data_IF_736012768385
#
_entry.id   IF_736012768385
#
_cell.length_a   1.000
_cell.length_b   1.000
_cell.length_c   1.000
_cell.angle_alpha   90.00
_cell.angle_beta   90.00
_cell.angle_gamma   90.00
#
_symmetry.space_group_name_H-M   'P 1'
#
loop_
_entity.id
_entity.type
_entity.pdbx_description
1 polymer ?
#
# COMPACT_ATOMS: atom_id res chain seq x y z
N UNK A 1 -0.77 25.99 -4.88
CA UNK A 1 -2.36 26.23 -4.54
C UNK A 1 -2.24 27.28 -4.32
N UNK A 2 -3.77 27.80 -4.33
CA UNK A 2 -4.17 29.29 -4.33
C UNK A 2 -4.33 29.41 -2.07
N UNK A 3 -3.19 30.25 -1.75
CA UNK A 3 -2.90 30.80 -0.57
C UNK A 3 -4.24 31.51 -0.68
N UNK A 4 -5.03 31.78 0.69
CA UNK A 4 -6.25 32.77 0.86
C UNK A 4 -6.15 33.26 2.28
N UNK A 5 -6.09 34.59 1.99
CA UNK A 5 -6.54 35.17 3.32
C UNK A 5 -7.95 34.75 4.28
N UNK A 6 -7.86 33.84 5.28
CA UNK A 6 -8.98 33.65 5.68
C UNK A 6 -9.11 34.17 7.22
N UNK A 7 -10.51 34.52 7.79
CA UNK A 7 -10.21 34.41 9.25
C UNK A 7 -10.44 33.46 10.09
N UNK A 8 -9.52 33.06 11.05
CA UNK A 8 -9.48 32.15 11.96
C UNK A 8 -11.00 31.72 12.57
N UNK A 9 -11.23 30.49 12.39
CA UNK A 9 -12.47 30.09 12.92
C UNK A 9 -12.85 30.38 14.06
N UNK A 10 -11.59 30.48 15.05
CA UNK A 10 -11.77 30.14 16.19
C UNK A 10 -12.01 31.84 16.98
N UNK A 11 -10.41 32.20 16.58
CA UNK A 11 -10.19 33.80 16.80
C UNK A 11 -10.54 35.03 16.32
N UNK A 12 -10.86 34.45 14.82
CA UNK A 12 -11.23 35.70 13.81
C UNK A 12 -9.87 36.17 13.16
N UNK A 13 -8.76 36.18 13.70
CA UNK A 13 -7.78 36.70 13.27
C UNK A 13 -7.05 36.26 11.78
N UNK A 14 -6.68 37.28 10.61
CA UNK A 14 -6.20 36.63 9.33
C UNK A 14 -5.40 35.84 9.35
N UNK A 15 -5.38 34.70 8.63
CA UNK A 15 -4.39 33.34 8.76
C UNK A 15 -4.25 33.33 7.43
N UNK A 16 -3.58 32.69 6.83
CA UNK A 16 -2.80 32.42 5.38
C UNK A 16 -3.60 30.53 5.31
N UNK A 17 -4.38 30.28 4.65
CA UNK A 17 -4.47 28.95 4.35
C UNK A 17 -4.65 28.37 2.83
N UNK A 18 -4.66 26.96 2.47
CA UNK A 18 -4.79 26.44 1.38
C UNK A 18 -6.28 26.21 1.19
N UNK A 19 -7.22 27.19 0.02
CA UNK A 19 -8.34 26.44 0.13
C UNK A 19 -8.48 26.14 -1.22
N UNK A 20 -8.71 25.04 -1.65
CA UNK A 20 -9.46 24.23 -2.83
C UNK A 20 -11.04 23.87 -2.57
N UNK A 21 -11.64 24.74 -3.73
CA UNK A 21 -12.93 23.90 -3.91
C UNK A 21 -13.73 22.73 -4.78
N UNK A 22 -12.82 23.12 -5.94
CA UNK A 22 -12.69 22.16 -7.08
C UNK A 22 -11.87 20.79 -7.25
N UNK A 23 -11.86 19.97 -7.22
CA UNK A 23 -11.28 18.71 -7.13
C UNK A 23 -11.13 18.01 -8.71
N UNK A 24 -10.69 18.58 -9.73
CA UNK A 24 -11.10 18.09 -10.90
C UNK A 24 -9.75 16.93 -11.36
N UNK A 25 -10.07 15.90 -10.74
CA UNK A 25 -8.92 14.57 -11.89
C UNK A 25 -8.80 14.30 -13.01
N UNK A 26 -9.34 14.84 -13.81
CA UNK A 26 -9.64 15.14 -15.39
C UNK A 26 -8.82 15.95 -15.39
N UNK A 27 -8.77 17.12 -14.87
CA UNK A 27 -7.84 18.21 -15.59
C UNK A 27 -6.45 18.31 -14.93
N UNK A 28 -6.37 17.76 -13.62
CA UNK A 28 -5.58 17.42 -12.22
C UNK A 28 -5.38 16.31 -11.66
N UNK A 29 -4.37 15.45 -12.32
CA UNK A 29 -4.53 13.40 -12.41
C UNK A 29 -4.30 14.05 -10.16
N UNK A 30 -3.59 14.84 -9.55
CA UNK A 30 -3.04 15.15 -8.07
C UNK A 30 -4.11 15.55 -7.44
N UNK A 31 -5.09 15.83 -8.55
CA UNK A 31 -6.17 16.64 -7.41
C UNK A 31 -7.32 15.48 -6.22
N UNK A 32 -7.22 14.05 -6.42
CA UNK A 32 -8.00 13.33 -5.66
C UNK A 32 -6.62 13.17 -4.45
N UNK A 33 -5.12 13.14 -4.43
CA UNK A 33 -4.49 12.95 -3.64
C UNK A 33 -4.05 14.15 -2.62
N UNK A 34 -4.36 15.42 -3.11
CA UNK A 34 -5.03 16.45 -2.34
C UNK A 34 -5.76 16.48 -1.24
N UNK A 35 -7.20 16.47 -2.01
CA UNK A 35 -7.92 15.93 -1.29
C UNK A 35 -8.14 15.07 -0.04
N UNK A 36 -7.41 13.71 -0.54
CA UNK A 36 -7.85 12.52 0.59
C UNK A 36 -6.24 12.94 1.52
N UNK A 37 -5.54 13.58 1.43
CA UNK A 37 -4.45 13.62 2.16
C UNK A 37 -5.14 14.84 3.23
N UNK A 38 -6.03 15.21 3.48
CA UNK A 38 -6.54 16.11 4.68
C UNK A 38 -5.89 17.07 4.82
N UNK A 39 -4.75 17.59 3.70
CA UNK A 39 -4.27 18.89 3.98
C UNK A 39 -4.50 20.36 3.55
N UNK A 40 -5.30 19.94 2.37
CA UNK A 40 -6.17 21.04 1.69
C UNK A 40 -7.42 21.52 2.50
N UNK A 41 -7.97 22.57 2.85
CA UNK A 41 -9.27 23.46 3.35
C UNK A 41 -8.86 22.71 5.13
N UNK A 42 -7.79 23.31 5.55
CA UNK A 42 -7.13 23.22 6.41
C UNK A 42 -6.11 24.13 7.22
N UNK A 43 -7.07 24.55 8.71
CA UNK A 43 -6.30 25.79 8.60
C UNK A 43 -5.40 25.49 10.19
N UNK A 44 -3.92 26.28 10.18
CA UNK A 44 -3.07 26.16 11.58
C UNK A 44 -3.17 27.86 12.26
N UNK A 45 -3.90 28.14 13.23
CA UNK A 45 -3.50 29.55 13.56
C UNK A 45 -2.43 29.97 14.61
N UNK A 46 -1.28 30.32 14.29
CA UNK A 46 -0.37 30.92 15.30
C UNK A 46 -0.64 31.65 16.37
N UNK A 47 -1.82 32.39 16.20
CA UNK A 47 -2.03 33.27 17.28
C UNK A 47 -3.36 32.66 18.54
N UNK A 48 -3.52 31.28 18.19
CA UNK A 48 -4.73 30.52 19.09
C UNK A 48 -4.70 29.38 18.96
N UNK A 49 -3.72 28.98 18.13
CA UNK A 49 -3.47 27.50 18.10
C UNK A 49 -4.86 26.24 17.60
N UNK A 50 -5.47 27.05 17.01
CA UNK A 50 -6.69 26.69 16.26
C UNK A 50 -6.04 25.62 14.91
N UNK A 51 -6.05 24.77 14.91
CA UNK A 51 -6.01 23.72 14.11
C UNK A 51 -7.06 22.92 13.68
N UNK A 52 -7.45 22.58 12.47
CA UNK A 52 -8.58 21.96 11.91
C UNK A 52 -8.91 22.54 10.57
N UNK A 53 -9.95 22.00 10.11
CA UNK A 53 -10.48 21.84 8.92
C UNK A 53 -11.46 23.18 8.63
N UNK A 54 -11.80 23.86 7.49
CA UNK A 54 -11.97 24.88 7.20
C UNK A 54 -13.91 24.38 6.41
N UNK A 55 -14.50 25.16 6.95
CA UNK A 55 -16.19 24.93 6.54
C UNK A 55 -16.02 25.69 5.08
N UNK A 56 -15.44 24.75 3.99
CA UNK A 56 -15.30 25.35 2.12
C UNK A 56 -16.55 24.33 1.83
N UNK A 57 -17.35 24.65 0.71
CA UNK A 57 -17.63 24.01 -0.07
C UNK A 57 -17.16 23.21 -1.13
N UNK A 58 -17.09 21.72 -1.43
CA UNK A 58 -16.17 21.20 -2.46
C UNK A 58 -17.10 20.20 -3.78
N UNK A 59 -16.11 20.93 -4.65
CA UNK A 59 -16.33 20.03 -6.02
C UNK A 59 -15.89 19.15 -6.33
N UNK A 60 -16.10 17.54 -6.53
CA UNK A 60 -15.16 16.52 -7.08
C UNK A 60 -15.44 15.97 -8.16
N UNK A 61 -14.13 16.31 -9.32
CA UNK A 61 -14.73 15.24 -10.97
C UNK A 61 -14.07 14.55 -11.23
N UNK A 62 -14.05 13.51 -11.37
CA UNK A 62 -13.39 12.48 -12.13
C UNK A 62 -14.40 11.71 -13.63
N UNK A 63 -13.99 11.79 -14.46
CA UNK A 63 -14.68 11.70 -15.84
C UNK A 63 -14.70 9.91 -16.06
N UNK A 64 -13.50 9.48 -15.64
CA UNK A 64 -13.03 7.97 -16.41
C UNK A 64 -14.40 7.35 -14.97
N UNK A 65 -14.14 7.57 -13.86
CA UNK A 65 -15.28 7.35 -12.66
C UNK A 65 -16.77 7.24 -12.99
N UNK A 66 -16.93 8.36 -13.46
CA UNK A 66 -18.09 9.08 -14.17
C UNK A 66 -18.97 9.49 -12.62
N UNK A 67 -17.82 10.15 -12.12
CA UNK A 67 -18.46 10.99 -10.77
C UNK A 67 -18.22 12.30 -10.74
N UNK A 68 -19.47 13.17 -10.31
CA UNK A 68 -19.21 14.54 -10.00
C UNK A 68 -20.33 14.97 -8.87
N UNK A 69 -19.30 15.06 -7.79
CA UNK A 69 -20.21 14.74 -6.56
C UNK A 69 -19.69 16.52 -5.61
N UNK A 70 -20.80 16.49 -4.81
CA UNK A 70 -20.65 18.04 -4.00
C UNK A 70 -20.92 17.64 -2.88
N UNK A 71 -20.29 18.57 -1.72
CA UNK A 71 -20.22 18.91 -0.36
C UNK A 71 -20.64 19.86 -0.16
N UNK A 72 -21.39 20.35 0.83
CA UNK A 72 -21.90 21.83 1.21
C UNK A 72 -21.65 21.85 2.92
N UNK A 73 -20.85 22.18 3.36
CA UNK A 73 -20.84 22.25 4.91
C UNK A 73 -22.06 22.85 5.78
N UNK A 74 -22.70 21.76 6.27
CA UNK A 74 -23.91 22.57 7.13
C UNK A 74 -23.62 23.15 8.27
N UNK A 75 -22.53 23.69 8.54
CA UNK A 75 -21.65 24.79 9.65
C UNK A 75 -22.20 25.96 9.03
N UNK A 76 -22.14 26.32 7.73
CA UNK A 76 -22.60 27.46 7.35
C UNK A 76 -23.98 27.84 7.32
N UNK A 77 -24.77 27.12 7.24
CA UNK A 77 -26.07 27.56 7.57
C UNK A 77 -26.43 28.17 6.71
N UNK A 78 -25.99 28.22 5.11
CA UNK A 78 -26.91 28.78 4.16
C UNK A 78 -28.21 27.97 3.71
N UNK A 79 -28.63 28.53 3.22
CA UNK A 79 -30.43 27.72 2.64
C UNK A 79 -29.78 27.37 1.28
N UNK A 80 -30.61 26.23 0.71
CA UNK A 80 -30.27 25.39 -0.14
C UNK A 80 -29.82 26.38 -1.81
N UNK A 81 -30.61 27.35 -1.70
CA UNK A 81 -30.53 28.04 -3.24
C UNK A 81 -29.40 28.67 -3.20
N UNK A 82 -28.54 29.12 -1.86
CA UNK A 82 -27.67 29.73 -2.24
C UNK A 82 -26.14 28.57 -1.98
N UNK A 83 -26.57 27.87 -1.69
CA UNK A 83 -25.23 26.60 -1.73
C UNK A 83 -25.27 26.31 -3.29
N UNK A 84 -26.60 25.97 -3.76
CA UNK A 84 -26.41 26.13 -5.42
C UNK A 84 -25.70 27.25 -6.49
N UNK A 85 -26.13 28.27 -5.19
CA UNK A 85 -25.66 29.53 -6.28
C UNK A 85 -23.81 29.27 -6.16
N UNK A 86 -23.21 28.93 -4.57
CA UNK A 86 -21.81 28.15 -4.80
C UNK A 86 -21.14 27.68 -5.68
N UNK A 87 -21.84 26.62 -5.74
CA UNK A 87 -21.47 25.47 -6.30
C UNK A 87 -21.52 25.21 -7.68
N UNK A 88 -22.51 26.28 -8.20
CA UNK A 88 -22.89 26.29 -9.56
C UNK A 88 -21.92 26.71 -10.85
N UNK A 89 -20.78 27.17 -10.30
CA UNK A 89 -19.92 27.94 -10.92
C UNK A 89 -18.87 26.78 -11.00
N UNK A 90 -18.77 26.00 -9.89
CA UNK A 90 -17.49 24.80 -10.26
C UNK A 90 -18.04 24.01 -10.73
N UNK A 91 -19.51 23.46 -10.90
CA UNK A 91 -19.54 22.57 -11.61
C UNK A 91 -19.73 22.91 -13.45
N UNK A 92 -20.18 24.20 -13.64
CA UNK A 92 -19.99 24.47 -15.05
C UNK A 92 -18.51 24.68 -15.38
N UNK A 93 -17.29 25.00 -14.21
CA UNK A 93 -15.93 25.09 -15.12
C UNK A 93 -15.73 23.75 -15.23
N UNK A 94 -15.82 22.98 -14.21
CA UNK A 94 -15.85 21.18 -14.75
C UNK A 94 -16.45 21.31 -16.14
N UNK A 95 -17.67 21.68 -16.45
CA UNK A 95 -18.48 21.01 -17.63
C UNK A 95 -17.84 21.71 -19.05
N UNK A 96 -17.20 22.93 -18.60
CA UNK A 96 -16.81 24.04 -19.87
C UNK A 96 -14.92 23.22 -19.97
N UNK A 97 -14.52 22.95 -19.17
CA UNK A 97 -13.22 22.20 -19.53
C UNK A 97 -13.18 20.65 -20.14
N UNK A 98 -14.30 20.08 -20.06
CA UNK A 98 -14.43 18.45 -20.82
C UNK A 98 -14.64 18.75 -22.38
N UNK A 99 -13.84 18.52 -22.87
CA UNK A 99 -14.43 18.10 -24.54
C UNK A 99 -15.85 17.83 -24.37
N UNK A 100 -16.66 17.80 -25.82
CA UNK A 100 -18.00 17.31 -26.23
C UNK A 100 -17.92 15.91 -25.56
N UNK A 101 -17.56 14.86 -26.38
CA UNK A 101 -16.90 13.77 -26.16
C UNK A 101 -17.39 12.82 -24.96
N UNK A 102 -16.63 14.05 -24.02
CA UNK A 102 -16.39 13.07 -22.49
C UNK A 102 -17.62 13.95 -21.29
N UNK A 103 -18.61 14.69 -21.86
CA UNK A 103 -19.86 15.18 -21.20
C UNK A 103 -21.05 14.16 -21.44
N UNK A 104 -20.52 13.45 -20.51
CA UNK A 104 -21.72 12.53 -20.42
C UNK A 104 -23.09 12.41 -19.23
N UNK A 105 -23.70 11.84 -19.31
CA UNK A 105 -25.01 12.58 -18.25
C UNK A 105 -24.84 12.53 -16.83
N UNK A 106 -23.63 12.32 -16.73
CA UNK A 106 -23.87 12.11 -14.98
C UNK A 106 -23.10 13.86 -14.92
N UNK A 107 -23.00 14.02 -14.80
CA UNK A 107 -22.60 15.78 -15.23
C UNK A 107 -24.09 16.49 -14.85
N UNK A 108 -25.06 16.13 -15.16
CA UNK A 108 -26.64 16.52 -15.48
C UNK A 108 -27.16 16.44 -14.13
N UNK A 109 -26.56 15.29 -13.34
CA UNK A 109 -26.70 14.95 -12.18
C UNK A 109 -26.00 14.97 -10.95
N UNK A 110 -25.06 16.09 -10.46
CA UNK A 110 -24.31 15.70 -9.28
C UNK A 110 -24.93 15.31 -7.93
N UNK A 111 -24.10 14.41 -7.77
CA UNK A 111 -24.40 13.64 -6.51
C UNK A 111 -24.01 14.68 -5.32
N UNK A 112 -24.36 14.75 -4.25
CA UNK A 112 -24.67 15.09 -2.97
C UNK A 112 -24.28 14.79 -1.84
N UNK A 113 -23.20 14.90 -1.29
CA UNK A 113 -23.15 13.99 -0.33
C UNK A 113 -23.12 15.37 1.30
N UNK A 114 -23.56 13.88 2.39
CA UNK A 114 -24.42 14.83 3.75
C UNK A 114 -23.29 15.06 4.17
N UNK A 115 -22.24 14.29 4.55
CA UNK A 115 -20.67 14.83 4.88
C UNK A 115 -19.74 14.78 4.10
N UNK A 116 -18.38 15.90 4.93
CA UNK A 116 -17.55 14.83 3.55
C UNK A 116 -16.75 13.68 3.72
N UNK A 117 -16.83 13.34 4.91
CA UNK A 117 -16.48 11.55 5.36
C UNK A 117 -17.64 10.57 4.30
N UNK A 118 -18.73 11.20 4.09
CA UNK A 118 -19.35 10.41 3.08
C UNK A 118 -18.87 10.29 1.53
N UNK A 119 -18.10 11.91 1.02
CA UNK A 119 -17.76 11.97 -0.30
C UNK A 119 -16.34 11.14 -0.20
N UNK A 120 -15.52 11.46 0.58
CA UNK A 120 -14.28 10.13 0.60
C UNK A 120 -14.97 9.19 0.28
N UNK A 121 -15.71 8.35 1.27
CA UNK A 121 -16.09 7.03 0.97
C UNK A 121 -16.86 6.87 -0.24
N UNK A 122 -17.30 7.42 -0.89
CA UNK A 122 -18.08 7.18 -2.21
C UNK A 122 -16.62 7.67 -3.33
N UNK A 123 -15.83 8.19 -2.93
CA UNK A 123 -14.31 8.28 -3.96
C UNK A 123 -13.59 7.12 -3.67
N UNK A 124 -13.45 6.80 -2.55
CA UNK A 124 -12.61 5.17 -2.27
C UNK A 124 -13.54 4.40 -2.60
N UNK A 125 -14.53 3.99 -2.24
CA UNK A 125 -15.30 3.33 -3.11
C UNK A 125 -15.28 2.61 -4.58
N UNK A 126 -15.24 4.03 -5.51
CA UNK A 126 -14.78 3.91 -6.60
C UNK A 126 -13.21 3.17 -7.09
N UNK A 127 -12.89 3.01 -6.59
CA UNK A 127 -11.18 2.13 -6.23
C UNK A 127 -11.19 1.05 -5.50
N UNK A 128 -12.25 0.38 -5.52
CA UNK A 128 -12.34 -1.07 -4.77
C UNK A 128 -12.04 -1.28 -3.13
N UNK A 129 -12.54 0.62 -2.46
CA UNK A 129 -12.12 0.62 -1.16
C UNK A 129 -13.42 0.64 0.01
N UNK A 130 -14.20 -0.18 0.57
CA UNK A 130 -15.26 -0.21 1.31
C UNK A 130 -15.49 0.81 2.31
N UNK A 131 -16.69 1.14 3.27
CA UNK A 131 -16.68 1.55 4.23
C UNK A 131 -16.16 0.40 5.53
N UNK A 132 -16.20 -0.94 5.26
CA UNK A 132 -15.78 -2.23 5.78
C UNK A 132 -14.40 -1.91 6.11
N UNK A 133 -13.96 -2.04 4.78
CA UNK A 133 -11.89 -2.39 5.16
C UNK A 133 -11.62 -0.49 5.47
N UNK A 134 -12.04 0.30 5.38
CA UNK A 134 -11.78 1.68 6.19
C UNK A 134 -11.73 1.42 7.60
N UNK A 135 -12.81 1.05 8.05
CA UNK A 135 -13.52 0.76 9.52
C UNK A 135 -12.73 -0.09 9.81
N UNK A 136 -12.34 -1.67 9.50
CA UNK A 136 -11.34 -2.47 9.86
C UNK A 136 -9.61 -1.85 10.08
N UNK A 137 -9.18 -0.33 9.01
CA UNK A 137 -7.69 -0.50 9.53
C UNK A 137 -8.05 0.48 10.60
N UNK A 138 -9.02 1.24 10.49
CA UNK A 138 -9.12 2.41 11.70
C UNK A 138 -9.44 1.78 12.83
N UNK A 139 -9.93 0.47 13.32
CA UNK A 139 -9.94 -0.47 14.14
C UNK A 139 -8.59 -0.83 14.94
N UNK A 140 -7.94 -1.43 13.33
CA UNK A 140 -6.31 -2.31 13.69
C UNK A 140 -5.51 -0.74 14.31
N UNK A 141 -5.02 0.40 13.90
CA UNK A 141 -4.88 1.35 14.25
C UNK A 141 -4.87 1.66 15.83
N UNK A 142 -6.76 2.12 16.18
CA UNK A 142 -7.18 2.17 17.54
C UNK A 142 -6.73 1.33 18.37
N UNK A 143 -6.37 -0.18 18.27
CA UNK A 143 -6.15 -1.41 18.94
C UNK A 143 -4.54 -0.88 19.17
N UNK A 144 -3.97 -0.87 18.10
CA UNK A 144 -2.50 -0.39 18.53
C UNK A 144 -1.90 0.82 19.46
N UNK A 145 -2.69 1.63 19.31
CA UNK A 145 -2.75 2.95 20.03
C UNK A 145 -3.25 2.67 22.06
N UNK A 146 -3.99 1.47 21.85
CA UNK A 146 -4.51 0.98 23.05
C UNK A 146 -3.42 0.05 23.83
N UNK A 147 -3.11 -0.72 22.70
CA UNK A 147 -1.47 -1.35 23.17
C UNK A 147 -0.47 -0.65 23.71
N UNK A 148 -0.08 0.29 23.10
CA UNK A 148 1.03 1.33 23.79
C UNK A 148 0.49 1.92 25.16
N UNK A 149 -0.66 2.29 25.39
CA UNK A 149 -1.23 3.07 26.50
C UNK A 149 -1.37 2.28 27.71
N UNK A 150 -1.12 1.13 27.66
CA UNK A 150 -0.87 -0.08 28.51
C UNK A 150 0.47 -0.60 29.00
N UNK A 151 0.33 -0.11 29.90
CA UNK A 151 2.08 -0.55 30.41
C UNK A 151 2.46 -1.88 30.99
N UNK A 152 1.29 -2.45 31.58
CA UNK A 152 1.20 -3.72 31.94
C UNK A 152 1.30 -4.96 31.23
N UNK A 153 1.53 -5.92 31.34
CA UNK A 153 1.97 -6.79 30.59
C UNK A 153 0.55 -7.81 30.89
N UNK A 154 0.39 -7.93 31.87
CA UNK A 154 -0.95 -8.69 32.35
C UNK A 154 -2.11 -8.07 31.69
N UNK A 155 -2.00 -6.82 31.60
CA UNK A 155 -4.02 -5.84 31.27
C UNK A 155 -3.45 -6.28 30.20
N UNK A 156 -1.79 -6.04 29.37
CA UNK A 156 -2.01 -6.32 27.78
C UNK A 156 -2.38 -7.91 27.26
N UNK A 157 -2.00 -8.48 27.67
CA UNK A 157 -2.63 -10.01 27.74
C UNK A 157 -3.95 -10.10 27.46
N UNK A 158 -5.09 -9.81 28.05
CA UNK A 158 -6.34 -9.98 28.19
C UNK A 158 -6.78 -9.23 27.58
N UNK A 159 -6.23 -7.98 26.81
CA UNK A 159 -6.72 -7.35 25.49
C UNK A 159 -6.35 -7.61 24.49
N UNK A 160 -5.27 -8.57 24.10
CA UNK A 160 -4.61 -8.98 23.18
C UNK A 160 -5.87 -10.39 22.73
N UNK A 161 -6.44 -10.93 23.93
CA UNK A 161 -7.18 -12.49 23.77
C UNK A 161 -8.45 -11.94 23.48
N UNK A 162 -8.93 -11.07 23.91
CA UNK A 162 -10.17 -10.33 23.65
C UNK A 162 -10.53 -9.88 21.89
N UNK A 163 -9.20 -9.29 21.43
CA UNK A 163 -9.06 -9.07 20.07
C UNK A 163 -8.30 -9.41 18.93
N UNK A 164 -8.06 -11.01 19.90
CA UNK A 164 -7.21 -11.95 18.44
C UNK A 164 -7.90 -11.69 17.11
N UNK A 165 -9.04 -11.55 16.61
CA UNK A 165 -9.31 -11.48 15.29
C UNK A 165 -8.64 -10.40 15.03
N UNK A 166 -8.55 -9.13 15.04
CA UNK A 166 -8.10 -7.70 15.11
C UNK A 166 -6.25 -8.11 14.52
N UNK A 167 -5.72 -9.45 14.90
CA UNK A 167 -4.07 -9.56 14.80
C UNK A 167 -3.86 -10.32 14.13
N UNK A 168 -4.06 -10.15 12.75
CA UNK A 168 -3.67 -10.35 11.43
C UNK A 168 -2.72 -10.06 10.73
N UNK A 169 -2.02 -10.56 9.39
CA UNK A 169 -1.00 -10.11 8.51
C UNK A 169 -0.88 -8.72 8.28
N UNK A 170 -2.59 -7.83 8.08
CA UNK A 170 -2.56 -6.49 8.32
C UNK A 170 -2.02 -5.84 9.11
N UNK A 171 -2.45 -6.18 10.22
CA UNK A 171 -2.19 -5.65 11.73
C UNK A 171 0.00 -5.62 12.07
N UNK A 172 -0.15 -6.54 11.45
CA UNK A 172 1.17 -7.09 12.16
C UNK A 172 2.58 -6.43 10.85
N UNK A 173 1.84 -5.96 9.66
CA UNK A 173 2.50 -5.26 8.44
C UNK A 173 2.52 -3.63 8.93
N UNK A 174 1.24 -3.49 9.65
CA UNK A 174 0.78 -1.88 10.26
C UNK A 174 1.70 -1.40 11.32
N UNK A 175 2.07 -2.72 12.43
CA UNK A 175 2.50 -2.32 13.55
C UNK A 175 3.85 -2.16 13.13
N UNK A 176 4.85 -3.11 12.24
CA UNK A 176 6.47 -3.53 11.83
C UNK A 176 6.31 -1.56 11.55
N UNK A 177 5.49 -0.85 10.52
CA UNK A 177 5.86 0.30 9.61
C UNK A 177 5.99 1.51 10.94
N UNK A 178 5.11 1.24 11.78
CA UNK A 178 5.33 1.98 13.36
C UNK A 178 6.10 1.95 13.57
N UNK A 179 6.84 0.58 13.74
CA UNK A 179 8.05 0.44 15.03
C UNK A 179 9.55 0.97 14.15
N UNK A 180 9.52 0.64 12.80
CA UNK A 180 10.56 0.92 11.63
C UNK A 180 10.58 2.91 12.05
N UNK A 181 9.46 3.11 11.56
CA UNK A 181 9.09 4.91 11.76
C UNK A 181 9.57 5.14 13.40
N UNK A 182 9.21 4.86 14.26
CA UNK A 182 10.32 5.04 16.02
C UNK A 182 11.54 5.01 15.63
N UNK A 183 11.80 3.79 15.29
CA UNK A 183 13.69 3.73 14.93
C UNK A 183 14.08 4.68 14.20
N UNK A 184 13.91 4.70 13.20
CA UNK A 184 14.22 6.18 12.18
C UNK A 184 14.09 7.31 12.34
N UNK A 185 13.13 7.50 13.47
CA UNK A 185 13.10 8.95 13.84
C UNK A 185 13.78 9.49 15.63
N UNK A 186 14.90 8.28 15.94
CA UNK A 186 15.07 8.40 16.95
C UNK A 186 14.40 8.65 18.36
N UNK A 187 13.57 8.12 18.18
CA UNK A 187 12.40 8.13 19.63
C UNK A 187 12.70 6.77 20.47
N UNK A 188 13.82 6.83 21.02
CA UNK A 188 13.79 5.62 21.69
C UNK A 188 13.72 4.71 22.80
N UNK A 189 12.49 5.72 23.47
CA UNK A 189 11.62 4.57 24.46
C UNK A 189 11.07 4.22 23.82
N UNK A 190 9.99 5.20 22.57
CA UNK A 190 8.50 4.42 21.69
C UNK A 190 9.28 3.13 20.85
N UNK A 191 10.53 3.39 20.64
CA UNK A 191 10.80 1.96 19.68
C UNK A 191 10.96 1.07 20.94
N UNK A 192 11.66 0.70 21.66
CA UNK A 192 11.26 -0.11 23.02
C UNK A 192 10.24 -0.12 23.59
N UNK A 193 9.41 0.28 23.54
CA UNK A 193 7.81 0.13 23.71
C UNK A 193 7.32 -0.92 22.97
N UNK A 194 7.54 -0.47 21.86
CA UNK A 194 7.11 -1.43 20.57
C UNK A 194 7.85 -2.24 20.29
N UNK A 195 8.83 -2.92 20.60
CA UNK A 195 9.75 -4.09 20.52
C UNK A 195 9.20 -4.94 21.45
N UNK A 196 8.45 -4.55 22.90
CA UNK A 196 8.00 -5.34 23.90
C UNK A 196 6.68 -5.63 23.66
N UNK A 197 5.91 -5.02 23.36
CA UNK A 197 4.32 -5.42 22.27
C UNK A 197 4.49 -6.44 21.39
N UNK A 198 5.48 -5.77 20.42
CA UNK A 198 6.04 -7.02 19.04
C UNK A 198 6.31 -8.07 20.08
N UNK A 199 7.03 -8.88 20.75
CA UNK A 199 7.84 -9.59 21.26
C UNK A 199 6.23 -10.29 21.94
N UNK A 200 5.60 -9.42 22.89
CA UNK A 200 4.33 -10.38 23.06
C UNK A 200 3.09 -10.52 22.63
N UNK A 201 3.17 -9.99 21.09
CA UNK A 201 2.45 -10.31 20.16
C UNK A 201 2.80 -11.46 19.55
N UNK A 202 4.06 -11.99 19.30
CA UNK A 202 4.25 -13.14 18.70
C UNK A 202 4.33 -14.67 19.22
N UNK A 203 4.28 -13.89 20.19
CA UNK A 203 4.85 -15.16 21.73
C UNK A 203 2.93 -15.78 21.75
N UNK A 204 1.80 -14.65 22.24
CA UNK A 204 0.64 -14.74 22.65
C UNK A 204 -0.37 -14.97 21.55
N UNK A 205 -0.02 -14.72 20.46
CA UNK A 205 -1.11 -14.77 19.10
C UNK A 205 -0.80 -15.57 18.27
N UNK A 206 -1.71 -16.43 17.30
CA UNK A 206 -1.60 -17.56 16.75
C UNK A 206 -1.18 -17.15 15.03
N UNK A 207 -0.91 -15.96 14.57
CA UNK A 207 -0.51 -15.35 13.44
C UNK A 207 0.87 -15.01 14.14
N UNK A 208 0.92 -14.55 15.25
CA UNK A 208 2.34 -14.32 15.69
C UNK A 208 3.26 -15.25 15.86
N UNK A 209 3.05 -16.23 16.52
CA UNK A 209 3.33 -17.59 16.18
C UNK A 209 3.99 -18.25 15.11
N UNK A 210 3.07 -18.25 14.11
CA UNK A 210 3.19 -18.25 12.67
C UNK A 210 3.87 -18.28 12.39
N UNK A 211 4.02 -16.45 12.43
CA UNK A 211 5.55 -15.58 12.33
C UNK A 211 6.58 -16.13 12.32
N UNK A 212 6.50 -16.40 13.86
CA UNK A 212 7.80 -16.93 14.47
C UNK A 212 8.36 -18.07 13.79
N UNK A 213 7.32 -19.00 13.30
CA UNK A 213 8.31 -20.35 12.75
C UNK A 213 8.07 -20.35 11.42
N UNK A 214 7.80 -19.05 10.45
CA UNK A 214 8.13 -18.80 9.33
C UNK A 214 9.31 -18.58 9.28
N UNK A 215 9.70 -17.67 10.40
CA UNK A 215 11.69 -17.07 9.74
C UNK A 215 12.28 -18.20 10.85
N UNK A 216 11.94 -19.55 11.79
CA UNK A 216 12.75 -20.16 11.75
C UNK A 216 13.15 -20.74 10.73
N UNK A 217 11.75 -21.37 10.31
CA UNK A 217 12.02 -21.85 9.00
C UNK A 217 12.79 -22.03 7.51
N UNK A 218 12.19 -20.25 7.76
CA UNK A 218 13.50 -19.36 6.65
C UNK A 218 14.87 -19.32 6.98
N UNK A 219 15.45 -19.27 8.51
CA UNK A 219 16.85 -19.19 8.02
C UNK A 219 17.25 -20.83 8.11
N UNK A 220 16.49 -21.99 8.72
CA UNK A 220 16.96 -22.92 8.46
C UNK A 220 16.78 -23.44 7.01
N UNK A 221 16.40 -22.99 6.27
CA UNK A 221 16.15 -23.51 4.72
C UNK A 221 17.50 -22.37 3.91
N UNK A 222 17.64 -21.40 4.26
CA UNK A 222 18.96 -20.60 3.77
C UNK A 222 20.06 -21.95 4.91
N UNK A 223 20.44 -21.58 5.56
CA UNK A 223 21.52 -22.53 6.05
C UNK A 223 21.42 -23.68 5.16
N UNK A 224 20.72 -24.79 5.10
CA UNK A 224 21.14 -25.60 4.27
C UNK A 224 20.95 -25.64 2.73
N UNK A 225 20.73 -24.60 2.58
CA UNK A 225 20.43 -24.12 1.29
C UNK A 225 22.18 -23.72 0.59
N UNK A 226 23.22 -22.96 2.33
CA UNK A 226 23.77 -22.36 1.64
C UNK A 226 25.09 -23.91 2.20
N UNK A 227 24.69 -24.56 3.30
CA UNK A 227 25.79 -26.26 3.10
C UNK A 227 26.04 -26.60 1.78
N UNK A 228 24.96 -26.61 1.02
CA UNK A 228 24.55 -27.31 -0.54
C UNK A 228 25.44 -26.75 -1.42
N UNK A 229 25.75 -25.34 -1.36
CA UNK A 229 26.21 -24.27 -1.94
C UNK A 229 26.65 -24.86 -3.73
N UNK A 230 27.64 -24.79 -3.66
CA UNK A 230 27.84 -25.11 -5.11
C UNK A 230 27.13 -26.93 -5.80
N UNK A 231 27.08 -27.33 -4.68
CA UNK A 231 26.76 -28.83 -5.35
C UNK A 231 25.28 -28.71 -5.24
N UNK A 232 24.19 -27.82 -5.20
CA UNK A 232 23.05 -27.82 -5.34
C UNK A 232 22.47 -28.19 -6.99
N UNK A 233 21.66 -29.10 -6.86
CA UNK A 233 21.01 -29.06 -8.15
C UNK A 233 19.76 -29.27 -8.28
N UNK A 234 18.90 -29.53 -9.09
CA UNK A 234 17.48 -29.70 -8.82
C UNK A 234 16.75 -30.91 -7.92
N UNK A 235 17.79 -32.27 -8.41
CA UNK A 235 17.20 -33.05 -7.69
C UNK A 235 17.60 -33.40 -6.32
N UNK A 236 18.77 -32.34 -5.80
CA UNK A 236 18.83 -32.17 -4.30
C UNK A 236 18.07 -30.87 -3.71
N UNK A 237 17.50 -30.05 -4.56
CA UNK A 237 16.28 -29.09 -3.86
C UNK A 237 15.04 -29.75 -4.24
N UNK A 238 14.86 -30.48 -4.70
CA UNK A 238 13.90 -31.69 -4.92
C UNK A 238 13.32 -32.51 -3.17
N UNK A 239 14.65 -33.03 -3.10
CA UNK A 239 15.15 -33.77 -1.96
C UNK A 239 14.63 -33.03 -0.64
N UNK A 240 15.36 -31.95 -0.84
CA UNK A 240 15.11 -30.95 0.64
C UNK A 240 13.28 -30.22 0.50
N UNK A 241 12.65 -30.62 -0.66
CA UNK A 241 11.32 -29.91 -0.95
C UNK A 241 10.51 -31.15 -0.03
N UNK A 242 10.53 -32.22 -0.52
CA UNK A 242 9.83 -33.74 -0.12
C UNK A 242 10.13 -33.76 1.46
N UNK A 243 11.53 -33.67 1.64
CA UNK A 243 11.75 -33.67 3.16
C UNK A 243 11.21 -32.49 4.04
N UNK A 244 10.53 -31.51 3.48
CA UNK A 244 10.04 -30.58 4.74
C UNK A 244 8.70 -31.45 5.83
N UNK A 245 9.28 -30.63 6.44
CA UNK A 245 8.16 -31.46 7.54
C UNK A 245 6.72 -29.96 7.95
N UNK A 246 7.44 -28.89 7.50
CA UNK A 246 6.31 -28.10 7.75
C UNK A 246 6.18 -27.12 6.09
N UNK A 247 5.07 -26.54 6.34
CA UNK A 247 4.23 -25.62 4.95
C UNK A 247 5.23 -24.48 5.00
N UNK A 248 5.69 -24.31 6.12
CA UNK A 248 6.85 -22.74 6.09
C UNK A 248 8.19 -23.01 5.47
N UNK A 249 8.79 -24.10 5.91
CA UNK A 249 9.77 -24.81 5.65
C UNK A 249 10.12 -25.02 3.32
N UNK A 250 8.93 -25.12 3.06
CA UNK A 250 8.47 -25.34 1.54
C UNK A 250 8.22 -24.17 0.92
N UNK A 251 7.69 -23.07 1.69
CA UNK A 251 7.87 -21.79 1.55
C UNK A 251 8.79 -21.04 1.72
N UNK A 252 10.18 -21.38 2.11
CA UNK A 252 11.13 -20.65 2.67
C UNK A 252 11.79 -21.21 1.28
N UNK A 253 11.79 -22.60 1.18
CA UNK A 253 12.42 -22.61 -0.34
C UNK A 253 12.52 -22.19 -1.65
N UNK A 254 10.86 -21.97 -1.62
CA UNK A 254 10.33 -21.67 -3.10
C UNK A 254 11.09 -20.17 -2.96
N UNK A 255 10.45 -19.21 -1.74
CA UNK A 255 11.38 -17.79 -1.59
C UNK A 255 12.65 -17.62 -1.88
N UNK A 256 13.67 -18.59 -1.39
CA UNK A 256 15.37 -18.51 -1.53
C UNK A 256 15.62 -19.28 -2.69
N UNK A 257 15.21 -20.30 -3.75
CA UNK A 257 15.57 -20.77 -4.40
C UNK A 257 14.47 -20.71 -5.72
N UNK A 258 13.63 -19.96 -5.94
CA UNK A 258 12.91 -19.94 -7.21
C UNK A 258 13.45 -20.06 -8.18
N UNK A 259 14.54 -19.83 -8.50
CA UNK A 259 15.16 -20.00 -9.92
C UNK A 259 15.77 -21.76 -10.16
N UNK A 260 15.38 -22.28 -9.49
CA UNK A 260 15.75 -23.56 -9.17
C UNK A 260 14.67 -24.58 -9.80
N UNK A 261 13.52 -23.88 -9.33
CA UNK A 261 11.81 -24.47 -9.65
C UNK A 261 11.26 -24.57 -11.02
N UNK A 262 11.89 -24.70 -11.97
CA UNK A 262 11.64 -24.54 -12.89
C UNK A 262 10.77 -26.01 -13.70
N UNK A 263 10.49 -25.93 -14.84
CA UNK A 263 9.40 -27.21 -15.55
C UNK A 263 10.29 -28.42 -15.19
N UNK A 264 11.61 -28.67 -15.88
CA UNK A 264 12.42 -29.56 -15.02
C UNK A 264 11.97 -30.14 -13.46
N UNK A 265 12.05 -29.26 -12.75
CA UNK A 265 11.86 -29.72 -11.33
C UNK A 265 10.78 -30.14 -10.90
N UNK A 266 9.50 -29.76 -11.96
CA UNK A 266 8.11 -30.35 -11.62
C UNK A 266 7.51 -31.50 -12.55
N UNK A 267 8.28 -31.76 -13.41
CA UNK A 267 8.54 -33.31 -14.21
C UNK A 267 9.02 -33.85 -12.96
N UNK A 268 10.75 -33.86 -12.41
CA UNK A 268 11.16 -34.47 -11.55
C UNK A 268 10.23 -35.03 -10.32
N UNK A 269 9.80 -33.64 -9.97
CA UNK A 269 8.55 -34.28 -9.11
C UNK A 269 7.42 -34.89 -9.25
N UNK A 270 7.05 -34.95 -10.18
CA UNK A 270 5.97 -35.60 -11.02
C UNK A 270 6.01 -37.08 -10.98
N UNK A 271 7.58 -37.35 -11.72
CA UNK A 271 7.75 -38.81 -11.52
C UNK A 271 8.53 -39.00 -10.84
N UNK A 272 8.87 -38.72 -9.09
CA UNK A 272 8.97 -39.27 -8.19
C UNK A 272 7.17 -39.38 -7.45
N UNK A 273 6.02 -39.10 -7.60
CA UNK A 273 4.52 -39.22 -7.51
C UNK A 273 4.01 -40.50 -8.06
N UNK A 274 4.31 -40.35 -9.51
CA UNK A 274 4.15 -41.65 -10.41
C UNK A 274 4.05 -42.59 -9.55
N UNK A 275 6.07 -42.84 -9.00
CA UNK A 275 6.78 -44.02 -8.72
C UNK A 275 5.87 -44.09 -7.08
N UNK A 276 5.49 -43.48 -6.62
CA UNK A 276 4.93 -43.72 -5.30
C UNK A 276 3.39 -44.06 -4.90
N UNK A 277 3.38 -44.48 -3.90
CA UNK A 277 1.95 -45.28 -3.54
C UNK A 277 1.35 -44.85 -2.69
N UNK A 278 0.39 -45.52 -2.33
CA UNK A 278 -0.60 -45.23 -0.93
C UNK A 278 -0.62 -43.56 -0.13
N UNK A 279 -0.55 -43.63 0.82
CA UNK A 279 -0.37 -42.07 1.86
C UNK A 279 0.92 -41.57 1.29
N UNK A 280 1.80 -41.83 0.89
CA UNK A 280 3.30 -41.01 0.68
C UNK A 280 3.22 -40.54 -0.90
N UNK A 281 2.27 -41.10 -1.83
CA UNK A 281 1.71 -40.62 -3.13
C UNK A 281 0.68 -39.22 -2.85
N UNK A 282 -0.02 -39.30 -1.58
CA UNK A 282 -0.71 -37.78 -1.21
C UNK A 282 -0.41 -37.71 -0.74
N UNK A 283 0.75 -37.24 0.04
CA UNK A 283 1.34 -36.23 0.95
C UNK A 283 2.04 -35.65 -0.64
N UNK A 284 3.03 -36.27 -1.20
CA UNK A 284 3.75 -35.36 -2.24
C UNK A 284 2.66 -34.91 -3.73
N UNK A 285 1.38 -35.47 -3.43
CA UNK A 285 0.33 -34.40 -4.29
C UNK A 285 0.48 -33.47 -4.00
N UNK A 286 -0.02 -33.18 -2.37
CA UNK A 286 -0.06 -32.09 -1.37
C UNK A 286 1.08 -31.09 -1.46
N UNK A 287 2.21 -31.59 -1.53
CA UNK A 287 3.10 -30.89 -1.70
C UNK A 287 3.27 -29.91 -2.85
N UNK A 288 3.19 -30.88 -3.78
CA UNK A 288 2.95 -30.33 -5.56
C UNK A 288 1.76 -29.05 -5.49
N UNK A 289 0.67 -29.03 -5.08
CA UNK A 289 -0.17 -28.32 -4.84
C UNK A 289 0.03 -27.17 -3.85
N UNK A 290 0.87 -26.84 -3.23
CA UNK A 290 1.53 -26.17 -2.20
C UNK A 290 2.64 -25.13 -2.85
N UNK A 291 3.51 -26.05 -3.64
CA UNK A 291 4.67 -25.40 -4.12
C UNK A 291 4.26 -24.85 -5.37
N UNK A 292 2.94 -24.95 -6.47
CA UNK A 292 2.60 -24.36 -7.56
C UNK A 292 2.35 -22.93 -6.83
N UNK A 293 0.98 -23.12 -5.69
CA UNK A 293 0.79 -22.01 -5.61
C UNK A 293 1.19 -20.87 -4.61
N UNK A 294 3.02 -21.48 -3.91
CA UNK A 294 3.69 -20.81 -3.48
C UNK A 294 5.05 -19.57 -4.41
N UNK A 295 4.91 -20.85 -5.87
CA UNK A 295 5.58 -20.61 -6.81
C UNK A 295 4.68 -18.88 -7.24
N UNK A 296 3.48 -19.55 -7.77
CA UNK A 296 2.56 -18.53 -8.67
C UNK A 296 2.52 -17.11 -7.35
N UNK A 297 2.75 -17.09 -6.24
CA UNK A 297 2.59 -15.97 -5.74
C UNK A 297 3.91 -15.17 -5.62
N UNK A 298 5.06 -15.88 -5.80
CA UNK A 298 6.32 -15.32 -5.70
C UNK A 298 6.89 -14.76 -6.96
N UNK A 299 6.13 -15.25 -8.25
CA UNK A 299 6.43 -14.89 -9.24
C UNK A 299 5.78 -13.74 -9.86
N UNK A 300 4.21 -13.77 -9.57
CA UNK A 300 3.41 -12.52 -9.53
C UNK A 300 3.58 -11.57 -8.98
N UNK A 301 4.64 -11.57 -7.13
CA UNK A 301 5.22 -10.61 -6.79
C UNK A 301 6.67 -9.99 -7.10
N UNK A 302 7.35 -10.89 -7.84
CA UNK A 302 8.48 -10.61 -8.66
C UNK A 302 7.88 -9.63 -10.28
N UNK A 303 7.05 -10.03 -10.76
CA UNK A 303 6.44 -9.18 -12.11
C UNK A 303 6.19 -8.30 -11.64
N UNK A 304 5.11 -7.61 -10.15
CA UNK A 304 4.93 -6.58 -9.98
C UNK A 304 6.26 -5.48 -9.67
N UNK A 305 7.29 -6.04 -8.40
CA UNK A 305 8.39 -5.72 -8.27
C UNK A 305 9.05 -4.76 -9.52
N UNK A 306 9.29 -5.98 -10.75
CA UNK A 306 9.63 -5.75 -12.07
C UNK A 306 9.09 -4.40 -12.68
N UNK A 307 7.74 -4.17 -12.81
CA UNK A 307 6.69 -3.18 -13.49
C UNK A 307 7.12 -2.29 -12.49
N UNK A 308 7.18 -2.29 -11.04
CA UNK A 308 7.53 -1.12 -10.36
C UNK A 308 8.75 0.29 -10.86
N UNK A 309 9.73 -1.08 -11.11
CA UNK A 309 11.23 -0.85 -11.24
C UNK A 309 11.00 0.00 -12.38
N UNK A 310 10.57 -1.04 -14.00
CA UNK A 310 10.50 0.11 -15.10
C UNK A 310 9.69 1.58 -15.12
N UNK A 311 8.47 1.08 -14.60
CA UNK A 311 7.68 2.58 -14.53
C UNK A 311 8.80 3.61 -13.61
N UNK A 312 9.31 3.26 -12.60
CA UNK A 312 10.49 4.01 -12.07
C UNK A 312 11.58 4.78 -13.12
N UNK A 313 12.59 3.51 -13.54
CA UNK A 313 13.24 3.67 -14.66
C UNK A 313 12.93 4.66 -15.81
N UNK A 314 11.62 4.41 -16.42
CA UNK A 314 11.02 5.28 -17.33
C UNK A 314 10.39 7.21 -17.05
N UNK A 315 10.26 6.85 -15.53
CA UNK A 315 9.78 8.13 -15.05
C UNK A 315 10.95 8.88 -15.18
N UNK A 316 12.29 8.11 -14.46
CA UNK A 316 13.74 9.33 -14.61
C UNK A 316 14.12 9.97 -15.79
N UNK A 317 13.71 8.56 -16.90
CA UNK A 317 14.70 8.74 -17.89
C UNK A 317 13.57 9.66 -19.02
N UNK A 318 12.41 10.25 -18.52
CA UNK A 318 11.06 11.37 -19.10
C UNK A 318 11.72 12.71 -18.57
N UNK A 319 12.62 13.11 -17.55
CA UNK A 319 13.20 14.15 -17.40
C UNK A 319 14.13 14.80 -18.29
N UNK A 320 13.98 16.25 -17.97
CA UNK A 320 15.22 17.09 -18.78
C UNK A 320 16.29 16.87 -18.21
N UNK A 321 16.63 16.44 -16.87
CA UNK A 321 17.73 16.51 -16.38
C UNK A 321 17.85 15.20 -15.64
N UNK A 322 18.04 14.20 -16.04
CA UNK A 322 18.02 12.49 -15.78
C UNK A 322 19.20 12.50 -14.07
N UNK A 323 20.61 13.15 -14.44
CA UNK A 323 21.47 13.69 -13.50
C UNK A 323 20.96 13.58 -12.30
N UNK A 324 20.41 15.04 -12.46
CA UNK A 324 19.58 15.57 -11.08
C UNK A 324 18.35 14.20 -10.88
N UNK A 325 17.26 14.03 -11.54
CA UNK A 325 16.47 13.21 -10.88
C UNK A 325 17.20 12.12 -10.20
N UNK A 326 17.78 11.40 -10.94
CA UNK A 326 19.01 10.16 -10.12
C UNK A 326 19.07 10.80 -8.79
N UNK A 327 19.93 11.09 -8.58
CA UNK A 327 20.50 12.10 -7.50
C UNK A 327 19.56 12.36 -6.51
N UNK A 328 18.41 12.95 -6.90
CA UNK A 328 17.42 13.21 -6.06
C UNK A 328 16.56 12.20 -5.37
N UNK A 329 16.91 10.70 -6.38
CA UNK A 329 15.80 9.33 -5.83
C UNK A 329 16.82 8.19 -5.92
N UNK A 330 17.76 8.39 -5.27
CA UNK A 330 19.09 7.54 -4.48
C UNK A 330 18.39 6.63 -3.76
N UNK A 331 18.12 6.85 -2.94
CA UNK A 331 17.23 6.14 -1.90
C UNK A 331 16.11 5.00 -2.55
N UNK A 332 15.11 5.30 -3.59
CA UNK A 332 14.72 4.76 -4.20
C UNK A 332 15.46 4.04 -5.34
N UNK A 333 16.10 3.85 -5.60
CA UNK A 333 17.32 3.23 -6.86
C UNK A 333 17.15 1.62 -6.25
N UNK A 334 16.53 0.96 -6.46
CA UNK A 334 16.71 -0.54 -5.97
C UNK A 334 17.54 -1.66 -7.35
N UNK A 335 17.97 -2.80 -6.60
CA UNK A 335 18.62 -3.50 -7.25
C UNK A 335 17.67 -3.77 -8.83
N UNK A 336 16.24 -4.38 -8.12
CA UNK A 336 15.53 -4.18 -9.89
C UNK A 336 15.71 -2.86 -10.51
N UNK A 337 15.30 -2.16 -10.19
CA UNK A 337 15.78 -0.67 -10.74
C UNK A 337 17.55 -0.72 -12.02
N UNK A 338 18.21 -1.28 -11.68
CA UNK A 338 19.77 -1.55 -11.92
C UNK A 338 19.68 -2.93 -13.10
N UNK A 339 18.84 -3.92 -12.47
CA UNK A 339 18.70 -4.67 -13.66
C UNK A 339 17.76 -4.36 -14.56
N UNK A 340 16.60 -3.58 -14.46
CA UNK A 340 15.57 -3.30 -15.68
C UNK A 340 16.78 -2.14 -16.84
N UNK A 341 17.50 -1.52 -15.74
CA UNK A 341 18.35 -0.35 -16.58
C UNK A 341 19.49 -1.12 -18.03
N UNK A 342 19.92 -1.95 -17.23
CA UNK A 342 20.67 -2.83 -18.03
C UNK A 342 20.04 -3.83 -19.29
N UNK A 343 19.06 -4.29 -18.82
CA UNK A 343 17.96 -4.93 -19.81
C UNK A 343 17.31 -4.03 -21.05
N UNK A 344 16.88 -2.61 -20.73
CA UNK A 344 16.29 -1.38 -21.62
C UNK A 344 17.65 -1.25 -22.53
N UNK A 345 19.14 -0.74 -21.63
CA UNK A 345 19.92 -0.52 -22.52
C UNK A 345 20.87 -1.72 -23.68
N UNK A 346 20.10 -3.42 -23.08
CA UNK A 346 20.68 -4.69 -24.02
C UNK A 346 19.72 -4.09 -25.54
N UNK A 347 18.64 -3.96 -25.05
CA UNK A 347 17.46 -3.68 -26.07
C UNK A 347 17.44 -2.32 -26.80
N UNK A 348 17.86 -1.75 -26.13
CA UNK A 348 18.13 -0.38 -27.07
C UNK A 348 19.38 -0.76 -27.88
N UNK A 349 20.60 -1.04 -27.95
CA UNK A 349 21.63 -1.99 -28.22
C UNK A 349 21.10 -2.57 -29.40
N UNK A 350 20.41 -3.09 -29.36
CA UNK A 350 19.77 -4.35 -30.49
C UNK A 350 18.90 -4.02 -30.87
N UNK A 351 18.46 -2.43 -30.80
CA UNK A 351 17.16 -1.69 -31.71
C UNK A 351 17.72 -0.56 -32.63
N UNK A 352 19.25 -0.34 -31.98
CA UNK A 352 20.08 1.08 -32.45
C UNK A 352 19.40 2.12 -31.62
N UNK A 353 18.60 2.05 -30.43
CA UNK A 353 18.00 3.70 -30.01
C UNK A 353 18.97 4.15 -29.90
N UNK A 354 19.97 5.15 -30.19
CA UNK A 354 21.03 5.87 -29.61
C UNK A 354 20.45 7.10 -28.53
N UNK A 355 19.12 7.40 -28.78
CA UNK A 355 18.64 8.30 -27.62
C UNK A 355 18.31 8.13 -25.95
N UNK A 356 17.60 6.31 -26.50
CA UNK A 356 17.97 5.64 -24.87
C UNK A 356 19.62 4.63 -24.56
N UNK A 357 19.80 4.85 -24.86
CA UNK A 357 21.53 4.87 -25.07
C UNK A 357 22.38 5.35 -24.32
N UNK A 358 22.41 6.69 -24.70
CA UNK A 358 23.65 7.86 -23.87
C UNK A 358 22.49 8.67 -22.45
#
# INVERSE_FOLDING_TARGET
MPQTQIACPRCKQMITANVEQLFDVTADPQAKQRLLSGQVNHAQCQYCGYQGRLATPVVYHDNEKELLLTFFPSELGLPVNEQERMIGPLIKQVTDRLPPEKRKAYLLKPQANLTYESMIETILGKVGITPEMLKEQQDRVQFIERLMQVTTKDVRSELIKQNAKIIDEQFFALFSRIAQNALGSGQEPLARALIDIQTQLLEETEYGRQLKESVGELEAAQHELQEAGQSLTREKLLDMVISSKSDARIRAYVSLARGGMDYVFFQTLSEVIEKSTGDEKTRLEGIREKLLGFVADIDKQMEARFKQAQEFVESLLAQEDIEKAVTANLDRFTQDAVDITQQMLKESSEKNDYARMG
#
